data_IF_447741508118
#
_entry.id   IF_447741508118
#
_cell.length_a   1.000
_cell.length_b   1.000
_cell.length_c   1.000
_cell.angle_alpha   90.00
_cell.angle_beta   90.00
_cell.angle_gamma   90.00
#
_symmetry.space_group_name_H-M   'P 1'
#
loop_
_entity.id
_entity.type
_entity.pdbx_description
1 polymer ?
#
# COMPACT_ATOMS: atom_id res chain seq x y z
N UNK A 1 3.22 7.52 13.39
CA UNK A 1 2.54 7.44 12.25
C UNK A 1 0.91 6.20 12.45
N UNK A 2 0.47 6.47 12.06
CA UNK A 2 -1.17 6.08 12.36
C UNK A 2 -2.22 5.89 11.58
N UNK A 3 -3.37 5.40 12.24
CA UNK A 3 -4.11 4.74 11.84
C UNK A 3 -4.51 5.24 10.05
N UNK A 4 -4.67 6.41 10.13
CA UNK A 4 -4.90 7.46 8.65
C UNK A 4 -3.66 6.99 7.68
N UNK A 5 -2.32 6.66 7.87
CA UNK A 5 -1.40 6.35 6.98
C UNK A 5 -2.05 4.83 6.65
N UNK A 6 -2.50 4.06 7.32
CA UNK A 6 -2.72 2.78 7.05
C UNK A 6 -4.28 3.30 6.16
N UNK A 7 -5.21 3.58 6.73
CA UNK A 7 -6.20 3.48 5.95
C UNK A 7 -6.00 4.10 4.29
N UNK A 8 -5.08 5.18 4.49
CA UNK A 8 -5.28 6.03 3.09
C UNK A 8 -3.81 5.25 2.27
N UNK A 9 -2.83 4.59 2.77
CA UNK A 9 -2.08 3.03 2.42
C UNK A 9 -2.86 2.36 1.20
N UNK A 10 -3.79 1.77 2.24
CA UNK A 10 -4.88 0.66 1.76
C UNK A 10 -5.41 1.13 0.46
N UNK A 11 -6.27 2.13 0.64
CA UNK A 11 -6.94 2.45 -0.34
C UNK A 11 -6.03 2.49 -1.68
N UNK A 12 -4.78 2.87 -1.74
CA UNK A 12 -4.08 3.19 -2.64
C UNK A 12 -3.21 2.08 -3.02
N UNK A 13 -3.18 0.80 -2.27
CA UNK A 13 -2.80 -0.11 -2.76
C UNK A 13 -3.77 -0.86 -3.33
N UNK A 14 -5.42 -1.08 -2.90
CA UNK A 14 -6.38 -1.50 -3.37
C UNK A 14 -6.41 -0.99 -5.04
N UNK A 15 -6.04 0.03 -5.55
CA UNK A 15 -6.18 1.01 -6.48
C UNK A 15 -5.31 0.61 -7.86
N UNK A 16 -3.81 0.50 -6.91
CA UNK A 16 -3.29 -0.33 -7.88
C UNK A 16 -3.05 -1.78 -8.31
N UNK A 17 -2.95 -2.33 -6.84
CA UNK A 17 -3.14 -3.78 -7.18
C UNK A 17 -4.09 -4.86 -7.61
N UNK A 18 -5.06 -3.83 -7.36
CA UNK A 18 -6.57 -4.60 -7.45
C UNK A 18 -6.72 -4.78 -6.04
N UNK A 19 -7.89 -4.44 -5.20
CA UNK A 19 -9.46 -4.97 -4.54
C UNK A 19 -8.81 -6.17 -4.12
N UNK A 20 -9.29 -6.99 -4.69
CA UNK A 20 -9.34 -8.61 -4.74
C UNK A 20 -7.95 -9.09 -4.04
N UNK A 21 -7.13 -8.48 -4.51
CA UNK A 21 -5.67 -9.55 -4.32
C UNK A 21 -5.10 -9.03 -3.16
N UNK A 22 -5.08 -7.43 -2.76
CA UNK A 22 -5.19 -7.28 -1.10
C UNK A 22 -5.99 -7.42 -0.29
N UNK A 23 -7.12 -7.95 -0.76
CA UNK A 23 -7.93 -8.12 0.58
C UNK A 23 -7.77 -10.01 0.95
N UNK A 24 -7.54 -10.56 -0.44
CA UNK A 24 -6.92 -11.94 -0.19
C UNK A 24 -5.17 -11.93 0.47
N UNK A 25 -4.76 -10.77 0.62
CA UNK A 25 -3.38 -11.14 0.91
C UNK A 25 -3.49 -10.86 2.51
N UNK A 26 -4.36 -9.58 3.09
CA UNK A 26 -4.69 -9.84 4.16
C UNK A 26 -5.53 -10.45 4.77
N UNK A 27 -6.77 -11.53 4.27
CA UNK A 27 -7.03 -12.38 4.49
C UNK A 27 -6.55 -14.06 5.15
N UNK A 28 -5.70 -14.27 4.08
CA UNK A 28 -4.40 -15.22 4.52
C UNK A 28 -3.44 -14.67 5.05
N UNK A 29 -3.16 -13.78 5.93
CA UNK A 29 -1.83 -13.05 6.35
C UNK A 29 -1.67 -13.86 7.79
N UNK A 30 -0.84 -14.51 8.17
CA UNK A 30 -0.67 -15.03 9.36
C UNK A 30 0.26 -13.93 10.47
N UNK A 31 0.73 -14.49 11.89
CA UNK A 31 1.13 -13.89 12.87
C UNK A 31 2.69 -13.55 12.56
N UNK A 32 3.23 -14.33 11.35
CA UNK A 32 4.33 -13.69 11.14
C UNK A 32 4.58 -13.09 9.70
N UNK A 33 3.56 -12.66 8.72
CA UNK A 33 3.91 -12.02 7.54
C UNK A 33 2.86 -10.65 7.86
N UNK A 34 1.71 -11.02 8.84
CA UNK A 34 0.85 -9.79 9.03
C UNK A 34 1.72 -8.43 9.43
N UNK A 35 2.43 -8.19 10.70
CA UNK A 35 3.05 -7.24 10.43
C UNK A 35 4.05 -6.56 9.13
N UNK A 36 4.37 -7.19 8.62
CA UNK A 36 4.91 -6.95 7.42
C UNK A 36 3.99 -6.05 6.20
N UNK A 37 2.94 -7.17 5.81
CA UNK A 37 1.24 -6.51 5.54
C UNK A 37 0.89 -4.88 5.63
N UNK A 38 0.93 -5.19 6.96
CA UNK A 38 1.12 -3.61 7.70
C UNK A 38 1.75 -2.35 7.69
N UNK A 39 3.17 -2.94 7.58
CA UNK A 39 4.42 -1.61 7.40
C UNK A 39 3.76 -1.81 6.26
N UNK A 40 4.34 -2.32 4.99
CA UNK A 40 4.41 -2.33 3.48
C UNK A 40 2.91 -1.13 3.62
N UNK A 41 1.53 -1.24 4.05
CA UNK A 41 0.63 -1.01 3.59
C UNK A 41 0.62 0.75 4.38
N UNK A 42 1.02 1.27 5.16
CA UNK A 42 1.21 2.16 5.93
C UNK A 42 2.50 3.23 5.37
N UNK A 43 3.45 2.66 5.33
CA UNK A 43 4.96 3.32 4.89
C UNK A 43 4.70 3.12 3.51
N UNK A 44 4.85 2.17 2.72
CA UNK A 44 5.56 2.07 1.49
C UNK A 44 4.20 2.97 0.24
N UNK A 45 2.97 2.12 0.93
CA UNK A 45 1.62 2.68 0.38
C UNK A 45 1.07 4.10 0.33
N UNK A 46 0.35 4.13 1.96
CA UNK A 46 0.33 5.34 2.97
C UNK A 46 1.24 6.64 2.65
N UNK A 47 2.38 6.66 3.14
CA UNK A 47 3.87 7.86 3.48
C UNK A 47 4.49 8.15 2.35
N UNK A 48 4.17 7.11 1.60
CA UNK A 48 5.58 7.43 0.49
C UNK A 48 4.82 7.11 -1.30
N UNK A 49 3.89 6.48 -1.08
CA UNK A 49 3.13 6.50 -2.59
C UNK A 49 1.45 7.65 -2.46
N UNK A 50 1.18 8.07 -0.92
CA UNK A 50 0.35 9.37 -0.66
C UNK A 50 0.75 10.20 -0.56
N UNK A 51 2.36 10.84 -1.35
CA UNK A 51 2.54 11.68 -1.18
C UNK A 51 2.06 12.48 -2.49
N UNK A 52 1.89 13.72 -2.81
CA UNK A 52 0.95 14.35 -4.59
C UNK A 52 1.95 14.87 -5.40
N UNK A 53 3.27 15.05 -4.78
CA UNK A 53 4.49 16.02 -5.39
C UNK A 53 4.67 14.95 -7.37
N UNK A 54 4.42 13.71 -7.05
CA UNK A 54 4.50 13.14 -8.46
C UNK A 54 2.95 12.45 -8.69
N UNK A 55 2.59 12.54 -9.96
CA UNK A 55 1.57 11.57 -10.34
C UNK A 55 1.11 9.75 -10.40
N UNK A 56 0.46 9.21 -9.97
CA UNK A 56 0.60 8.13 -10.26
C UNK A 56 1.35 7.39 -11.51
N UNK A 57 1.10 7.51 -12.06
CA UNK A 57 1.47 7.37 -13.66
C UNK A 57 3.51 7.46 -13.75
N UNK A 58 3.74 8.39 -13.21
CA UNK A 58 4.82 8.81 -13.24
C UNK A 58 5.60 8.28 -11.98
N UNK A 59 4.91 7.82 -10.60
CA UNK A 59 5.41 6.38 -9.43
C UNK A 59 5.85 5.39 -10.15
N UNK A 60 4.48 4.96 -10.87
CA UNK A 60 4.47 3.20 -11.36
C UNK A 60 5.54 3.08 -12.63
N UNK A 61 6.40 4.54 -13.46
CA UNK A 61 7.02 4.29 -14.01
C UNK A 61 8.24 4.22 -13.48
N UNK A 62 8.81 4.85 -12.40
CA UNK A 62 10.06 4.89 -11.40
C UNK A 62 9.91 3.63 -10.75
N UNK A 63 8.93 2.77 -10.29
CA UNK A 63 8.89 1.97 -9.51
C UNK A 63 9.36 0.17 -11.00
N UNK A 64 9.13 0.64 -12.03
CA UNK A 64 9.78 -0.42 -12.82
C UNK A 64 10.77 -0.25 -13.53
N UNK A 65 11.53 1.10 -13.41
CA UNK A 65 13.00 1.36 -14.01
C UNK A 65 14.14 0.73 -13.44
#
# INVERSE_FOLDING_TARGET
MGKDMFDKGFEIRKAVLGAEFVEKSFASADDFNRPMQELVTEYCWGAVWGRETLDRKTRSMLNLA
#
